data_IF_788763026768
#
_entry.id   IF_788763026768
#
_cell.length_a   1.000
_cell.length_b   1.000
_cell.length_c   1.000
_cell.angle_alpha   90.00
_cell.angle_beta   90.00
_cell.angle_gamma   90.00
#
_symmetry.space_group_name_H-M   'P 1'
#
loop_
_entity.id
_entity.type
_entity.pdbx_description
1 polymer ?
#
# COMPACT_ATOMS: atom_id res chain seq x y z
N UNK A 1 -14.34 14.84 16.13
CA UNK A 1 -12.91 15.48 16.60
C UNK A 1 -11.74 16.43 15.61
N UNK A 2 -10.96 15.43 14.90
CA UNK A 2 -10.35 15.82 14.50
C UNK A 2 -10.54 16.91 13.30
N UNK A 3 -11.38 16.09 12.15
CA UNK A 3 -11.53 16.69 11.38
C UNK A 3 -12.44 18.39 11.60
N UNK A 4 -12.70 18.51 12.88
CA UNK A 4 -13.05 20.08 13.20
C UNK A 4 -11.95 20.89 13.39
N UNK A 5 -11.07 20.03 13.98
CA UNK A 5 -9.69 20.80 14.64
C UNK A 5 -9.00 20.72 13.25
N UNK A 6 -8.73 19.83 12.55
CA UNK A 6 -7.56 20.08 11.08
C UNK A 6 -8.43 19.50 9.55
N UNK A 7 -9.81 20.03 9.61
CA UNK A 7 -10.36 20.10 8.56
C UNK A 7 -10.60 18.59 7.82
N UNK A 8 -10.83 18.96 6.50
CA UNK A 8 -11.63 17.82 5.23
C UNK A 8 -10.01 16.73 5.69
N UNK A 9 -10.38 15.89 5.07
CA UNK A 9 -9.81 14.29 5.10
C UNK A 9 -9.86 14.06 3.26
N UNK A 10 -8.66 13.72 2.54
CA UNK A 10 -7.37 13.39 3.39
C UNK A 10 -6.80 14.97 3.94
N UNK A 11 -6.06 14.61 5.10
CA UNK A 11 -5.43 15.88 5.54
C UNK A 11 -4.05 15.72 4.67
N UNK A 12 -3.49 17.42 4.54
CA UNK A 12 -2.18 17.90 3.46
C UNK A 12 -1.23 16.78 4.22
N UNK A 13 -0.21 16.18 3.04
CA UNK A 13 0.95 15.74 3.45
C UNK A 13 1.61 16.11 4.93
N UNK A 14 1.82 17.16 4.85
CA UNK A 14 3.16 17.60 5.79
C UNK A 14 2.76 17.15 7.13
N UNK A 15 0.88 16.96 7.46
CA UNK A 15 0.45 16.60 8.76
C UNK A 15 0.39 15.02 8.99
N UNK A 16 0.48 14.66 7.54
CA UNK A 16 0.96 13.30 7.10
C UNK A 16 2.16 12.68 7.70
N UNK A 17 3.03 13.38 7.13
CA UNK A 17 4.23 13.46 7.94
C UNK A 17 4.73 13.76 9.68
N UNK A 18 3.67 14.21 9.45
CA UNK A 18 4.40 14.76 11.40
C UNK A 18 3.29 13.87 11.74
N UNK A 19 2.39 12.86 11.47
CA UNK A 19 1.90 11.75 12.19
C UNK A 19 2.71 10.36 11.99
N UNK A 20 3.19 10.13 11.01
CA UNK A 20 4.27 9.29 10.88
C UNK A 20 5.72 9.78 11.62
N UNK A 21 6.22 10.42 11.85
CA UNK A 21 7.17 10.96 12.82
C UNK A 21 6.65 10.45 14.00
N UNK A 22 5.38 11.00 14.39
CA UNK A 22 5.23 10.65 15.95
C UNK A 22 4.40 8.91 15.93
N UNK A 23 4.09 8.32 15.12
CA UNK A 23 4.31 7.14 15.64
C UNK A 23 5.24 6.41 15.40
N UNK A 24 6.51 6.79 14.73
CA UNK A 24 7.57 6.19 14.61
C UNK A 24 8.14 6.52 15.92
N UNK A 25 7.99 7.82 16.65
CA UNK A 25 8.56 7.45 18.10
C UNK A 25 7.79 6.92 18.85
N UNK A 26 6.60 6.40 18.83
CA UNK A 26 6.01 5.79 19.26
C UNK A 26 6.02 4.06 19.68
N UNK A 27 6.99 3.67 18.81
CA UNK A 27 7.47 2.30 18.20
C UNK A 27 6.08 1.45 17.60
N UNK A 28 5.67 2.34 16.54
CA UNK A 28 4.92 1.37 15.89
C UNK A 28 5.61 0.82 14.87
N UNK A 29 5.39 -0.78 14.70
CA UNK A 29 5.87 -1.72 14.42
C UNK A 29 5.43 -1.54 12.45
N UNK A 30 4.51 -0.81 12.12
CA UNK A 30 4.06 -0.32 10.92
C UNK A 30 3.67 0.19 10.95
N UNK A 31 3.47 1.54 9.94
CA UNK A 31 2.47 2.26 9.22
C UNK A 31 2.23 1.63 7.91
N UNK A 32 0.57 1.59 7.94
CA UNK A 32 0.22 1.24 6.72
C UNK A 32 -0.89 2.63 5.85
N UNK A 33 -0.48 3.17 4.89
CA UNK A 33 -1.66 3.71 4.07
C UNK A 33 -2.57 3.48 3.05
N UNK A 34 -3.92 2.91 3.45
CA UNK A 34 -5.15 2.90 2.46
C UNK A 34 -5.13 4.09 1.94
N UNK A 35 -4.28 4.58 1.39
CA UNK A 35 -4.58 5.88 0.53
C UNK A 35 -4.02 6.17 -0.72
N UNK A 36 -5.12 6.61 -1.57
CA UNK A 36 -3.93 6.39 -3.04
C UNK A 36 -3.43 8.13 -3.00
N UNK A 37 -1.79 7.99 -2.94
CA UNK A 37 -1.75 9.01 -3.40
C UNK A 37 -0.75 9.62 -4.88
N UNK A 38 -2.17 9.43 -5.99
CA UNK A 38 -1.42 9.58 -7.10
C UNK A 38 -1.02 10.62 -7.71
N UNK A 39 -1.68 11.80 -6.87
CA UNK A 39 -1.87 13.56 -7.63
C UNK A 39 -1.03 14.16 -6.47
N UNK A 40 -0.54 15.12 -6.65
CA UNK A 40 0.19 16.67 -5.74
C UNK A 40 -0.68 16.27 -5.09
N UNK A 41 -0.03 16.57 -3.39
CA UNK A 41 -0.95 17.34 -2.50
C UNK A 41 -1.40 19.21 -3.35
N UNK A 42 -3.01 18.94 -3.48
CA UNK A 42 -3.45 20.14 -3.32
C UNK A 42 -3.25 21.39 -2.63
N UNK A 43 -2.40 21.50 -0.64
CA UNK A 43 -2.51 22.30 -0.16
C UNK A 43 -0.67 22.50 0.18
N UNK A 44 -0.43 22.15 -1.05
CA UNK A 44 0.96 22.33 -0.62
C UNK A 44 0.79 23.89 -1.13
N UNK A 45 1.92 24.50 -0.79
CA UNK A 45 2.16 26.43 -0.80
C UNK A 45 2.56 26.53 -1.85
N UNK A 46 3.18 25.42 -2.56
CA UNK A 46 4.15 25.00 -4.24
C UNK A 46 3.14 25.31 -4.95
N UNK A 47 2.05 24.78 -4.56
CA UNK A 47 0.87 24.24 -5.62
C UNK A 47 -0.09 25.16 -5.30
N UNK A 48 -0.70 25.56 -4.28
CA UNK A 48 -1.50 27.18 -4.12
C UNK A 48 -0.95 28.29 -4.44
N UNK A 49 0.44 28.46 -4.82
CA UNK A 49 0.34 29.84 -4.87
C UNK A 49 0.41 29.76 -6.24
N UNK A 50 1.18 28.31 -7.32
CA UNK A 50 1.40 28.59 -8.93
C UNK A 50 0.06 29.15 -9.83
N UNK A 51 -1.15 28.77 -9.04
CA UNK A 51 -1.92 29.21 -9.55
C UNK A 51 -2.74 30.35 -9.25
N UNK A 52 -1.78 31.35 -8.64
CA UNK A 52 -2.17 32.69 -7.76
C UNK A 52 -1.96 33.88 -9.19
N UNK A 53 -2.64 34.69 -9.86
CA UNK A 53 -1.96 35.26 -10.62
C UNK A 53 -1.05 36.71 -10.45
N UNK A 54 0.11 37.25 -11.04
CA UNK A 54 0.36 37.79 -10.67
C UNK A 54 1.76 37.46 -9.75
N UNK A 55 1.90 36.55 -9.51
CA UNK A 55 3.41 36.12 -8.58
C UNK A 55 4.49 35.11 -9.98
N UNK A 56 5.50 35.70 -9.09
CA UNK A 56 6.87 35.26 -9.93
C UNK A 56 6.70 33.91 -10.06
N UNK A 57 6.75 33.09 -11.04
CA UNK A 57 7.49 31.93 -11.42
C UNK A 57 8.86 31.45 -10.33
N UNK A 58 9.34 32.00 -10.37
CA UNK A 58 10.96 31.97 -9.45
C UNK A 58 10.59 31.84 -7.96
N UNK A 59 9.39 31.93 -7.22
CA UNK A 59 9.25 32.32 -6.01
C UNK A 59 9.11 30.57 -5.53
N UNK A 60 8.04 30.15 -6.92
CA UNK A 60 7.81 28.76 -6.40
C UNK A 60 8.89 27.25 -6.05
N UNK A 61 10.23 27.59 -6.63
CA UNK A 61 11.28 27.06 -6.37
C UNK A 61 11.73 26.98 -4.82
N UNK A 62 11.30 27.76 -3.91
CA UNK A 62 11.91 28.37 -2.60
C UNK A 62 10.24 28.04 -1.97
N UNK A 63 9.64 27.63 -2.09
CA UNK A 63 8.06 27.58 -1.78
C UNK A 63 7.94 25.81 -1.20
N UNK A 64 7.45 25.82 0.26
CA UNK A 64 7.48 24.67 0.70
C UNK A 64 6.35 23.10 -0.47
N UNK A 65 7.09 22.07 -0.41
CA UNK A 65 6.68 20.96 -1.32
C UNK A 65 5.90 20.16 -0.03
N UNK A 66 4.81 19.44 0.17
CA UNK A 66 4.20 18.56 1.47
C UNK A 66 4.79 17.30 0.77
N UNK A 67 4.97 16.72 -0.58
CA UNK A 67 5.02 15.84 -0.79
C UNK A 67 6.59 15.62 -0.24
N UNK A 68 7.27 16.52 -0.71
CA UNK A 68 8.90 16.52 -0.31
C UNK A 68 8.59 15.71 1.07
N UNK A 69 8.10 16.85 1.59
CA UNK A 69 8.13 16.55 3.34
C UNK A 69 7.50 15.69 3.59
N UNK A 70 6.74 14.60 2.98
CA UNK A 70 5.99 13.46 3.21
C UNK A 70 7.06 12.67 2.81
N UNK A 71 7.64 12.25 1.86
CA UNK A 71 8.70 12.09 1.22
C UNK A 71 10.03 11.78 2.06
N UNK A 72 10.16 12.73 3.19
CA UNK A 72 11.26 12.71 4.10
C UNK A 72 10.95 11.84 4.89
N UNK A 73 9.90 12.37 5.32
CA UNK A 73 9.28 11.71 6.49
C UNK A 73 9.35 10.21 6.58
N UNK A 74 8.65 9.69 5.30
CA UNK A 74 8.72 8.43 5.23
C UNK A 74 10.00 7.49 5.15
N UNK A 75 11.13 8.48 4.62
CA UNK A 75 12.30 7.79 4.03
C UNK A 75 13.12 6.54 5.43
N UNK A 76 13.05 5.84 5.22
CA UNK A 76 13.90 4.46 6.27
C UNK A 76 12.90 4.67 7.42
N UNK A 77 11.50 4.37 7.46
CA UNK A 77 10.44 4.18 8.03
C UNK A 77 9.99 3.04 7.84
N UNK A 78 9.42 1.99 9.09
CA UNK A 78 8.03 0.92 8.58
C UNK A 78 7.04 1.74 7.59
N UNK A 79 7.05 2.46 6.60
CA UNK A 79 5.90 2.95 6.23
C UNK A 79 5.57 1.81 4.89
N UNK A 80 4.25 1.90 4.76
CA UNK A 80 3.31 0.52 3.61
C UNK A 80 2.68 1.80 2.77
N UNK A 81 2.79 2.02 1.72
CA UNK A 81 1.68 2.54 0.57
C UNK A 81 0.67 1.55 -0.25
N UNK A 82 -0.58 2.31 -0.22
CA UNK A 82 -1.29 1.21 -0.71
C UNK A 82 -1.46 2.09 -2.28
N UNK A 83 -1.73 1.09 -3.32
CA UNK A 83 -2.02 1.66 -4.79
C UNK A 83 -3.82 0.73 -5.25
N UNK A 84 -4.15 1.43 -5.91
CA UNK A 84 -5.58 0.79 -6.93
C UNK A 84 -5.05 0.00 -7.86
N UNK A 85 -5.85 -0.72 -8.29
CA UNK A 85 -6.04 -1.92 -9.79
C UNK A 85 -6.26 -0.84 -11.11
N UNK A 86 -6.22 -0.35 -11.96
CA UNK A 86 -6.31 0.78 -13.19
C UNK A 86 -6.51 -0.13 -14.42
N UNK A 87 -7.62 0.01 -15.01
CA UNK A 87 -8.10 -0.26 -16.08
C UNK A 87 -6.91 0.20 -17.26
N UNK A 88 -6.44 1.05 -17.39
CA UNK A 88 -5.94 2.23 -18.15
C UNK A 88 -4.07 2.35 -17.91
N UNK A 89 -3.29 2.69 -18.79
CA UNK A 89 -1.72 2.83 -18.76
C UNK A 89 -1.55 1.63 -18.75
N UNK A 90 0.01 1.34 -18.37
CA UNK A 90 0.81 0.27 -18.50
C UNK A 90 1.92 0.29 -17.06
N UNK A 91 1.56 1.59 -15.97
CA UNK A 91 2.10 1.36 -14.80
C UNK A 91 2.34 0.12 -13.41
N UNK A 92 3.23 -0.17 -13.26
CA UNK A 92 3.34 -1.17 -12.31
C UNK A 92 4.19 -0.76 -11.00
N UNK A 93 3.82 -0.89 -9.61
CA UNK A 93 4.24 -0.50 -8.32
C UNK A 93 5.38 -1.73 -8.61
N UNK A 94 6.60 -0.76 -8.12
CA UNK A 94 8.19 -1.62 -7.41
C UNK A 94 7.67 -2.34 -6.47
N UNK A 95 7.89 -3.35 -6.45
CA UNK A 95 7.55 -4.79 -5.67
C UNK A 95 8.90 -4.84 -4.90
N UNK A 96 8.99 -4.28 -3.34
CA UNK A 96 10.07 -3.95 -2.21
C UNK A 96 10.59 -4.80 -1.69
N UNK A 97 9.79 -6.41 -2.05
CA UNK A 97 10.23 -7.46 -1.47
C UNK A 97 10.74 -8.95 -2.39
N UNK A 98 11.80 -9.44 -1.84
CA UNK A 98 11.93 -10.88 -2.72
C UNK A 98 10.37 -11.91 -2.48
N UNK A 99 10.30 -12.54 -3.74
CA UNK A 99 9.34 -13.84 -3.76
C UNK A 99 10.10 -15.19 -4.41
N UNK A 100 9.81 -15.66 -3.53
CA UNK A 100 10.45 -17.50 -3.49
C UNK A 100 9.19 -18.42 -3.82
N UNK A 101 9.73 -19.35 -4.83
CA UNK A 101 8.23 -20.52 -5.01
C UNK A 101 9.21 -21.88 -4.48
N UNK A 102 7.91 -22.51 -3.86
CA UNK A 102 8.27 -24.39 -3.80
C UNK A 102 7.07 -25.01 -4.71
N UNK A 103 7.59 -26.53 -5.35
CA UNK A 103 6.47 -26.70 -6.12
C UNK A 103 6.44 -26.11 -7.78
N UNK A 104 5.76 -26.56 -8.02
CA UNK A 104 5.47 -25.61 -9.62
C UNK A 104 4.99 -24.59 -9.19
N UNK A 105 5.41 -23.24 -10.32
CA UNK A 105 5.44 -21.95 -10.10
C UNK A 105 4.06 -21.60 -9.76
N UNK A 106 3.15 -20.97 -8.73
CA UNK A 106 1.77 -20.48 -8.61
C UNK A 106 1.70 -18.74 -9.38
N UNK A 107 2.71 -18.40 -9.90
CA UNK A 107 2.33 -16.93 -10.57
C UNK A 107 1.13 -16.13 -11.11
N UNK A 108 0.86 -17.50 -11.91
CA UNK A 108 -0.44 -17.31 -12.76
C UNK A 108 -2.42 -17.47 -11.58
N UNK A 109 -1.72 -18.21 -10.94
CA UNK A 109 -3.02 -18.55 -9.94
C UNK A 109 -3.65 -16.88 -9.15
N UNK A 110 -3.32 -15.94 -9.00
CA UNK A 110 -3.86 -14.97 -8.75
C UNK A 110 -4.25 -13.87 -9.39
N UNK A 111 -5.62 -13.52 -9.19
CA UNK A 111 -6.02 -12.35 -10.06
C UNK A 111 -5.19 -10.94 -10.95
N UNK A 112 -5.32 -11.01 -12.11
CA UNK A 112 -4.45 -10.51 -12.90
C UNK A 112 -4.67 -8.70 -12.95
N UNK A 113 -3.62 -8.28 -12.81
CA UNK A 113 -3.90 -7.05 -13.19
C UNK A 113 -3.33 -6.05 -14.43
N UNK A 114 -3.29 -5.22 -15.10
CA UNK A 114 -3.28 -4.57 -16.33
C UNK A 114 -2.18 -3.91 -16.07
N UNK A 115 -2.85 -2.47 -15.03
CA UNK A 115 -2.23 -1.49 -14.76
C UNK A 115 -2.27 -1.30 -12.66
N UNK A 116 -1.49 0.26 -12.59
CA UNK A 116 -2.35 0.35 -11.01
C UNK A 116 -2.37 2.04 -11.24
N UNK A 117 -3.20 2.68 -10.25
CA UNK A 117 -3.25 3.91 -10.18
C UNK A 117 -1.43 4.02 -9.74
N UNK A 118 -0.94 5.44 -10.46
CA UNK A 118 0.29 5.70 -9.99
C UNK A 118 0.58 6.03 -8.80
N UNK A 119 1.17 6.52 -7.93
CA UNK A 119 2.17 6.58 -6.78
C UNK A 119 3.29 7.99 -6.85
N UNK A 120 3.16 8.92 -6.52
CA UNK A 120 3.98 9.87 -6.53
C UNK A 120 5.69 9.14 -6.24
N UNK A 121 6.52 9.52 -7.50
CA UNK A 121 7.75 9.06 -7.72
C UNK A 121 8.45 9.26 -5.91
N UNK A 122 8.63 9.70 -5.86
CA UNK A 122 9.55 10.32 -4.72
C UNK A 122 9.00 9.67 -3.28
N UNK A 123 7.23 9.21 -3.35
CA UNK A 123 6.77 8.20 -1.80
C UNK A 123 7.12 7.01 -2.38
N UNK A 124 6.78 6.89 -3.53
CA UNK A 124 7.45 4.76 -4.23
C UNK A 124 8.93 4.44 -3.50
N UNK A 125 9.80 5.38 -4.44
CA UNK A 125 11.33 5.49 -3.86
C UNK A 125 11.50 5.27 -2.63
N UNK A 126 10.95 6.34 -1.37
CA UNK A 126 11.24 5.59 -0.03
C UNK A 126 10.24 5.24 0.79
N UNK A 127 8.86 4.77 0.18
CA UNK A 127 8.29 3.60 1.10
C UNK A 127 9.24 2.39 1.50
N UNK A 128 9.20 1.86 2.51
CA UNK A 128 9.43 0.37 2.99
C UNK A 128 8.98 -0.90 2.31
N UNK A 129 7.24 -0.39 2.04
CA UNK A 129 6.41 -1.58 1.48
C UNK A 129 5.95 -0.82 0.68
N UNK A 130 5.33 -1.32 -0.54
CA UNK A 130 3.97 -1.28 -1.27
C UNK A 130 3.17 -2.61 -1.69
N UNK A 131 1.40 -1.93 -1.68
CA UNK A 131 0.68 -2.79 -1.74
C UNK A 131 -0.46 -2.62 -2.02
N UNK A 132 -1.38 -3.47 -2.69
CA UNK A 132 -2.66 -3.16 -3.35
C UNK A 132 -3.72 -3.20 -2.38
N UNK A 133 -5.11 -2.47 -2.36
CA UNK A 133 -5.90 -2.04 -1.73
C UNK A 133 -7.41 -3.04 -2.02
N UNK A 134 -7.02 -3.75 -3.00
CA UNK A 134 -8.12 -4.58 -3.95
C UNK A 134 -8.60 -5.86 -3.50
N UNK A 135 -9.94 -5.43 -3.26
CA UNK A 135 -10.57 -7.20 -2.27
C UNK A 135 -10.97 -7.55 -2.95
N UNK A 136 -11.83 -7.49 -4.40
CA UNK A 136 -12.31 -7.95 -5.31
C UNK A 136 -12.54 -7.78 -6.35
N UNK A 137 -10.97 -8.14 -7.05
CA UNK A 137 -10.69 -7.68 -8.32
C UNK A 137 -11.60 -8.32 -9.56
N UNK A 138 -11.98 -8.01 -10.41
CA UNK A 138 -12.47 -8.52 -11.47
C UNK A 138 -13.82 -9.13 -11.09
N UNK A 139 -14.62 -9.12 -9.98
CA UNK A 139 -15.95 -9.91 -9.48
C UNK A 139 -16.40 -8.89 -9.14
N UNK A 140 -18.06 -8.81 -9.30
CA UNK A 140 -19.26 -7.85 -9.00
C UNK A 140 -20.13 -8.08 -7.58
N UNK A 141 -19.52 -9.41 -7.26
CA UNK A 141 -20.10 -9.36 -6.01
C UNK A 141 -20.04 -8.14 -4.94
N UNK A 142 -21.22 -7.79 -4.07
CA UNK A 142 -21.13 -7.01 -3.22
C UNK A 142 -20.24 -7.49 -1.78
N UNK A 143 -20.43 -8.75 -1.46
CA UNK A 143 -19.98 -10.16 -0.49
C UNK A 143 -18.52 -10.17 -0.19
N UNK A 144 -17.87 -9.45 0.09
CA UNK A 144 -16.27 -10.32 0.33
C UNK A 144 -15.98 -11.51 1.43
N UNK A 145 -15.54 -12.34 0.58
CA UNK A 145 -15.58 -13.85 1.75
C UNK A 145 -14.55 -13.97 1.29
N UNK A 146 -13.53 -13.67 0.40
CA UNK A 146 -11.85 -13.61 0.13
C UNK A 146 -11.48 -12.48 -0.26
N UNK A 147 -9.98 -12.51 0.31
CA UNK A 147 -9.31 -11.55 -0.14
C UNK A 147 -8.08 -12.02 -1.05
N UNK A 148 -7.74 -11.32 -1.98
CA UNK A 148 -6.29 -11.82 -2.95
C UNK A 148 -5.05 -11.41 -1.91
N UNK A 149 -4.35 -12.35 -1.41
CA UNK A 149 -2.80 -12.12 -0.97
C UNK A 149 -1.83 -11.55 -2.09
N UNK A 150 -2.22 -11.51 -3.22
CA UNK A 150 -1.34 -10.86 -4.23
C UNK A 150 -1.68 -10.93 -5.64
N UNK A 151 -1.70 -9.49 -6.05
CA UNK A 151 -2.21 -9.80 -7.56
C UNK A 151 -0.93 -10.21 -8.91
N UNK A 152 -1.47 -10.74 -9.78
CA UNK A 152 -0.07 -10.66 -10.96
C UNK A 152 -0.12 -10.09 -12.33
N UNK A 153 0.65 -9.74 -12.83
CA UNK A 153 1.15 -9.62 -14.51
C UNK A 153 1.15 -10.69 -15.25
N UNK A 154 1.79 -11.93 -14.66
CA UNK A 154 2.24 -13.26 -15.60
C UNK A 154 3.28 -13.46 -15.21
N UNK A 155 4.14 -12.25 -14.80
CA UNK A 155 5.91 -12.53 -14.42
C UNK A 155 5.84 -12.35 -13.13
N UNK A 156 5.46 -11.52 -12.65
CA UNK A 156 5.52 -11.46 -11.05
C UNK A 156 4.63 -11.36 -10.41
N UNK A 157 4.70 -11.04 -9.05
CA UNK A 157 3.52 -10.85 -8.21
C UNK A 157 3.71 -9.94 -7.02
N UNK A 158 2.52 -8.92 -7.57
CA UNK A 158 2.05 -7.69 -6.31
C UNK A 158 1.58 -8.05 -4.95
N UNK A 159 2.23 -7.93 -3.89
CA UNK A 159 1.34 -8.19 -2.58
C UNK A 159 0.19 -7.20 -2.23
N UNK A 160 -0.71 -7.59 -1.47
CA UNK A 160 -1.91 -6.85 -1.04
C UNK A 160 -1.50 -5.87 0.15
N UNK A 161 -1.60 -4.73 0.50
CA UNK A 161 -1.05 -3.88 1.39
C UNK A 161 -0.93 -4.73 3.30
N UNK A 162 -2.24 -5.26 3.31
CA UNK A 162 -2.30 -5.80 4.98
C UNK A 162 -0.97 -7.03 4.60
N UNK A 163 -0.72 -7.68 3.93
CA UNK A 163 0.22 -8.89 3.67
C UNK A 163 1.58 -7.83 3.43
N UNK A 164 1.98 -7.22 2.70
CA UNK A 164 3.00 -5.90 2.84
C UNK A 164 3.55 -5.29 4.13
N UNK A 165 2.00 -4.51 4.96
CA UNK A 165 2.11 -4.16 6.28
C UNK A 165 2.75 -5.26 7.05
N UNK A 166 2.51 -6.49 7.18
CA UNK A 166 2.92 -7.59 8.52
C UNK A 166 4.12 -8.03 8.06
N UNK A 167 4.91 -8.05 6.50
CA UNK A 167 6.06 -8.11 5.71
C UNK A 167 7.29 -7.37 6.57
N UNK A 168 6.60 -6.46 6.82
CA UNK A 168 7.33 -4.91 7.09
C UNK A 168 7.43 -4.92 8.64
N UNK A 169 6.26 -4.65 9.57
CA UNK A 169 6.29 -5.22 10.83
C UNK A 169 7.73 -6.26 11.37
N UNK A 170 7.10 -7.46 10.72
CA UNK A 170 8.14 -8.44 10.91
C UNK A 170 9.87 -8.84 10.58
N UNK A 171 10.58 -7.50 9.38
CA UNK A 171 11.41 -7.43 8.96
C UNK A 171 11.90 -8.43 8.10
N UNK A 172 10.81 -8.68 7.58
CA UNK A 172 11.09 -10.02 6.84
C UNK A 172 11.11 -9.45 5.17
N UNK A 173 12.29 -10.04 4.74
CA UNK A 173 12.73 -9.63 3.17
C UNK A 173 11.59 -10.72 2.06
N UNK A 174 11.26 -11.40 2.42
CA UNK A 174 11.31 -12.30 1.29
C UNK A 174 10.01 -13.02 1.86
N UNK A 175 8.93 -13.20 0.32
CA UNK A 175 7.95 -14.14 0.35
C UNK A 175 7.99 -15.69 0.21
N UNK A 176 7.74 -16.73 0.80
CA UNK A 176 7.85 -17.84 -0.05
C UNK A 176 6.27 -18.65 0.04
N UNK A 177 6.49 -18.56 -1.43
CA UNK A 177 4.45 -19.23 -1.92
C UNK A 177 4.88 -20.27 -2.37
N UNK A 178 4.07 -21.72 -1.91
CA UNK A 178 3.95 -22.89 -2.23
C UNK A 178 2.99 -23.45 -3.18
N UNK A 179 3.49 -23.52 -4.13
CA UNK A 179 2.59 -24.13 -5.44
C UNK A 179 2.15 -25.24 -5.09
N UNK A 180 0.96 -26.09 -5.70
CA UNK A 180 0.89 -27.75 -5.70
C UNK A 180 2.41 -28.23 -6.60
N UNK A 181 2.42 -29.47 -5.86
CA UNK A 181 3.67 -30.18 -6.86
C UNK A 181 2.80 -30.81 -7.91
N UNK A 182 1.58 -31.09 -8.44
CA UNK A 182 1.58 -31.46 -9.24
C UNK A 182 0.07 -30.79 -9.52
N UNK A 183 -0.12 -29.11 -10.42
CA UNK A 183 -0.88 -28.86 -10.83
C UNK A 183 0.04 -27.16 -11.06
N UNK A 184 -0.39 -26.68 -12.21
CA UNK A 184 0.46 -25.06 -12.50
C UNK A 184 -0.68 -24.08 -11.80
N UNK A 185 -0.26 -23.37 -11.86
CA UNK A 185 -1.19 -22.12 -11.19
C UNK A 185 -2.32 -22.41 -9.77
N UNK A 186 -2.06 -23.63 -9.22
CA UNK A 186 -2.53 -23.66 -8.22
C UNK A 186 -1.56 -23.09 -6.60
N UNK A 187 -1.94 -22.31 -6.12
CA UNK A 187 -1.25 -21.72 -4.46
C UNK A 187 -1.91 -22.52 -3.65
N UNK A 188 -0.78 -22.42 -2.59
CA UNK A 188 -1.49 -23.76 -1.38
C UNK A 188 -1.65 -22.77 -0.33
N UNK A 189 -0.51 -22.16 0.12
CA UNK A 189 -0.06 -21.49 0.96
C UNK A 189 1.13 -20.21 0.78
N UNK A 190 1.00 -19.07 1.59
CA UNK A 190 1.92 -18.13 1.74
C UNK A 190 2.62 -18.12 3.25
N UNK A 191 3.82 -18.23 3.08
CA UNK A 191 4.86 -17.85 4.46
C UNK A 191 5.12 -16.49 4.56
N UNK A 192 4.92 -15.89 5.36
CA UNK A 192 5.73 -14.45 5.58
C UNK A 192 6.07 -14.74 7.17
N UNK A 193 7.54 -14.19 6.96
CA UNK A 193 7.90 -14.14 8.72
C UNK A 193 7.81 -15.53 9.66
N UNK A 194 7.44 -15.34 10.31
CA UNK A 194 6.43 -16.34 11.31
C UNK A 194 5.22 -16.80 11.28
N UNK A 195 4.28 -16.10 9.85
CA UNK A 195 3.45 -16.63 9.56
C UNK A 195 3.24 -17.90 8.52
N UNK A 196 2.32 -18.91 8.28
CA UNK A 196 2.16 -19.59 7.28
C UNK A 196 0.81 -19.37 6.98
N UNK A 197 0.57 -18.98 6.06
CA UNK A 197 -0.82 -18.91 5.53
C UNK A 197 -1.95 -19.43 4.38
N UNK A 198 -2.84 -20.37 5.23
CA UNK A 198 -3.13 -21.31 3.94
C UNK A 198 -4.17 -20.20 3.26
N UNK A 199 -3.66 -20.49 1.50
CA UNK A 199 -4.83 -19.73 0.89
C UNK A 199 -5.91 -21.12 0.05
N UNK A 200 -7.01 -20.17 -0.37
CA UNK A 200 -7.41 -21.26 -2.07
C UNK A 200 -6.36 -21.34 -2.82
N UNK A 201 -6.97 -22.22 -4.05
CA UNK A 201 -6.03 -21.87 -5.56
C UNK A 201 -5.84 -21.21 -6.17
N UNK A 202 -6.29 -20.27 -5.98
CA UNK A 202 -6.18 -18.46 -6.36
C UNK A 202 -5.59 -17.65 -5.24
N UNK A 203 -4.91 -18.39 -4.42
CA UNK A 203 -4.25 -17.67 -3.43
C UNK A 203 -4.86 -16.56 -3.15
N UNK A 204 -6.01 -16.67 -2.89
CA UNK A 204 -6.94 -15.67 -1.50
C UNK A 204 -7.14 -16.33 -0.20
N UNK A 205 -7.06 -15.53 0.92
CA UNK A 205 -7.59 -16.12 2.40
C UNK A 205 -8.78 -15.52 2.18
N UNK A 206 -9.00 -17.00 2.75
CA UNK A 206 -10.76 -16.40 3.77
C UNK A 206 -10.73 -15.48 4.51
N UNK A 207 -11.51 -14.61 4.58
CA UNK A 207 -12.01 -13.80 5.92
C UNK A 207 -12.70 -14.45 7.10
N UNK A 208 -12.32 -13.86 8.20
CA UNK A 208 -12.77 -14.62 9.15
C UNK A 208 -13.42 -13.09 9.90
N UNK A 209 -14.56 -12.78 10.05
CA UNK A 209 -14.61 -11.07 10.71
C UNK A 209 -14.80 -11.55 12.14
N UNK A 210 -14.43 -10.86 12.95
CA UNK A 210 -14.57 -10.57 14.72
C UNK A 210 -15.80 -9.48 14.72
N UNK A 211 -16.84 -9.90 15.79
CA UNK A 211 -17.08 -8.33 16.18
C UNK A 211 -15.41 -7.38 16.60
N UNK A 212 -16.37 -5.69 15.89
CA UNK A 212 -15.73 -4.87 16.56
C UNK A 212 -15.30 -4.64 17.98
N UNK A 213 -14.46 -4.17 18.37
CA UNK A 213 -13.54 -4.37 19.47
C UNK A 213 -13.08 -3.15 19.59
N UNK A 214 -13.05 -2.25 20.22
CA UNK A 214 -12.90 -0.31 20.62
C UNK A 214 -11.42 -0.42 21.31
N UNK A 215 -11.26 -1.74 21.77
CA UNK A 215 -9.86 -1.87 22.44
C UNK A 215 -8.27 -1.79 21.50
N UNK A 216 -8.96 -2.58 20.08
CA UNK A 216 -8.22 -1.81 18.66
C UNK A 216 -8.31 -0.74 17.92
N UNK A 217 -9.12 0.00 18.52
CA UNK A 217 -9.28 1.18 17.81
C UNK A 217 -8.63 2.65 18.16
N UNK A 218 -7.67 2.96 18.13
CA UNK A 218 -7.61 4.40 18.70
C UNK A 218 -8.12 5.95 17.98
N UNK A 219 -8.73 6.20 18.41
CA UNK A 219 -9.66 7.37 17.35
C UNK A 219 -8.42 8.47 17.62
N UNK A 220 -8.42 9.13 16.26
CA UNK A 220 -7.52 10.59 16.11
C UNK A 220 -7.87 11.73 17.09
N UNK A 221 -8.34 11.68 18.03
CA UNK A 221 -9.14 12.46 18.88
C UNK A 221 -8.00 13.04 19.97
#
# INVERSE_FOLDING_TARGET
ASLRQFGQWPWPRDRMAALVDKLTELGAAVIAFDILFAEPDRLSPRSVVRDVPGIDPALLDRLPDNDEIFARSIAGKPVVLGYGISNEGNYHPQVKAGIAFTGESPVDAPPHIRAATPLRPQLEANAAGIGHISLNPGKSTAVVRTAPLFLTDGEQLYPGLALEAMRVAQGASTYLIAGAPEGQGIMTSVKIGDFVIPVTSAGELWLYVSPDRAERYVSAK
#
